data_IF_385837987229
#
_entry.id   IF_385837987229
#
_cell.length_a   1.000
_cell.length_b   1.000
_cell.length_c   1.000
_cell.angle_alpha   90.00
_cell.angle_beta   90.00
_cell.angle_gamma   90.00
#
_symmetry.space_group_name_H-M   'P 1'
#
loop_
_entity.id
_entity.type
_entity.pdbx_description
1 polymer ?
#
# COMPACT_ATOMS: atom_id res chain seq x y z
N UNK A 1 -4.16 16.69 -0.82
CA UNK A 1 -3.27 15.04 -0.45
C UNK A 1 -2.28 15.02 -1.36
N UNK A 2 -1.13 14.42 -1.06
CA UNK A 2 -0.38 13.97 -1.86
C UNK A 2 -0.54 12.64 -2.89
N UNK A 3 -0.30 13.24 -4.03
CA UNK A 3 -0.77 11.82 -4.59
C UNK A 3 0.23 10.80 -4.68
N UNK A 4 -0.27 9.94 -4.33
CA UNK A 4 0.52 8.52 -3.95
C UNK A 4 1.31 7.95 -2.45
N UNK A 5 0.65 9.18 -1.66
CA UNK A 5 0.55 8.86 -0.11
C UNK A 5 0.24 7.25 0.05
N UNK A 6 0.15 7.02 1.24
CA UNK A 6 0.01 5.93 1.56
C UNK A 6 -1.92 5.89 2.04
N UNK A 7 -1.59 6.72 2.41
CA UNK A 7 -3.32 7.09 2.74
C UNK A 7 -4.49 7.23 1.67
N UNK A 8 -3.52 8.13 0.52
CA UNK A 8 -4.54 8.59 -0.73
C UNK A 8 -4.74 7.24 -1.09
N UNK A 9 -3.90 6.13 -1.16
CA UNK A 9 -3.35 4.86 -1.90
C UNK A 9 -4.83 3.98 -1.06
N UNK A 10 -4.88 4.20 -0.42
CA UNK A 10 -6.15 2.92 0.92
C UNK A 10 -7.32 3.71 0.61
N UNK A 11 -7.67 5.35 0.58
CA UNK A 11 -8.61 5.87 0.31
C UNK A 11 -8.98 5.33 -1.24
N UNK A 12 -8.62 5.00 -2.17
CA UNK A 12 -8.74 5.09 -3.60
C UNK A 12 -9.17 3.21 -3.81
N UNK A 13 -8.21 2.33 -2.71
CA UNK A 13 -9.00 1.30 -2.58
C UNK A 13 -10.06 1.30 -1.89
N UNK A 14 -10.60 1.54 -1.02
CA UNK A 14 -11.62 1.39 -0.05
C UNK A 14 -12.96 1.88 -0.94
N UNK A 15 -12.50 3.38 -2.18
CA UNK A 15 -13.12 3.65 -3.16
C UNK A 15 -13.44 2.30 -4.14
N UNK A 16 -12.08 1.62 -4.58
CA UNK A 16 -12.41 0.64 -5.31
C UNK A 16 -13.68 -0.68 -5.14
N UNK A 17 -13.15 -1.10 -3.93
CA UNK A 17 -13.94 -1.63 -2.81
C UNK A 17 -15.61 -1.59 -2.96
N UNK A 18 -16.16 -0.19 -2.37
CA UNK A 18 -17.58 -0.05 -2.67
C UNK A 18 -18.49 0.22 -3.42
N UNK A 19 -17.59 0.84 -5.22
CA UNK A 19 -18.10 -0.37 -6.27
C UNK A 19 -17.86 -1.54 -6.65
N UNK A 20 -16.69 -2.17 -6.54
CA UNK A 20 -17.44 -3.81 -6.56
C UNK A 20 -18.60 -4.44 -5.97
N UNK A 21 -18.52 -3.89 -4.45
CA UNK A 21 -19.55 -4.50 -3.96
C UNK A 21 -20.97 -3.80 -3.75
N UNK A 22 -21.08 -2.61 -4.85
CA UNK A 22 -22.44 -2.26 -5.82
C UNK A 22 -22.71 -3.05 -5.93
N UNK A 23 -22.19 -4.17 -7.27
CA UNK A 23 -22.78 -4.93 -8.14
C UNK A 23 -23.48 -4.15 -9.39
N UNK A 24 -22.90 -3.24 -9.78
CA UNK A 24 -23.27 -1.94 -10.42
C UNK A 24 -21.96 -2.16 -11.72
N UNK A 25 -20.91 -2.78 -11.38
CA UNK A 25 -19.85 -2.91 -12.44
C UNK A 25 -20.65 -4.21 -13.16
N UNK A 26 -19.93 -4.01 -14.75
CA UNK A 26 -19.76 -5.42 -15.87
C UNK A 26 -18.54 -6.01 -15.28
N UNK A 27 -18.38 -7.21 -16.03
CA UNK A 27 -17.08 -7.99 -15.21
C UNK A 27 -15.79 -7.29 -15.95
N UNK A 28 -16.15 -6.81 -17.16
CA UNK A 28 -15.01 -6.00 -17.67
C UNK A 28 -14.24 -4.96 -16.67
N UNK A 29 -15.37 -4.35 -16.28
CA UNK A 29 -14.98 -3.50 -15.08
C UNK A 29 -14.55 -3.65 -13.76
N UNK A 30 -15.38 -5.14 -13.64
CA UNK A 30 -14.41 -5.77 -12.36
C UNK A 30 -13.34 -6.15 -12.77
N UNK A 31 -12.60 -6.58 -13.25
CA UNK A 31 -11.31 -6.65 -13.63
C UNK A 31 -10.45 -5.35 -13.76
N UNK A 32 -10.54 -4.79 -14.05
CA UNK A 32 -10.36 -3.07 -14.35
C UNK A 32 -10.17 -2.56 -12.97
N UNK A 33 -10.86 -2.47 -11.87
CA UNK A 33 -10.79 -1.90 -11.17
C UNK A 33 -9.87 -2.56 -10.02
N UNK A 34 -10.53 -4.27 -10.16
CA UNK A 34 -9.79 -4.96 -9.57
C UNK A 34 -7.97 -4.92 -9.81
N UNK A 35 -7.56 -4.71 -10.93
CA UNK A 35 -6.38 -4.40 -11.20
C UNK A 35 -5.79 -3.05 -10.96
N UNK A 36 -6.45 -2.34 -10.72
CA UNK A 36 -5.79 -0.88 -10.01
C UNK A 36 -5.96 -1.41 -8.55
N UNK A 37 -7.07 -1.76 -7.93
CA UNK A 37 -6.23 -1.88 -6.90
C UNK A 37 -5.51 -2.48 -6.29
N UNK A 38 -5.00 -4.09 -7.55
CA UNK A 38 -3.66 -4.44 -7.16
C UNK A 38 -2.60 -3.68 -7.20
N UNK A 39 -2.52 -2.98 -8.07
CA UNK A 39 -1.33 -1.67 -7.97
C UNK A 39 -1.11 -0.93 -7.07
N UNK A 40 -2.33 -0.33 -6.48
CA UNK A 40 -2.54 0.32 -5.42
C UNK A 40 -1.72 0.03 -4.50
N UNK A 41 -2.36 -1.47 -4.07
CA UNK A 41 -1.77 -2.69 -2.61
C UNK A 41 -0.47 -2.29 -3.27
N UNK A 42 0.14 -2.63 -4.25
CA UNK A 42 1.84 -3.02 -4.05
C UNK A 42 2.61 -1.66 -3.97
N UNK A 43 2.08 -0.35 -4.42
CA UNK A 43 2.67 0.60 -4.12
C UNK A 43 2.62 0.73 -2.53
N UNK A 44 1.21 0.94 -1.97
CA UNK A 44 1.06 0.73 -0.47
C UNK A 44 2.02 0.00 0.26
N UNK A 45 2.33 -1.20 0.11
CA UNK A 45 3.25 -2.18 0.35
C UNK A 45 4.87 -1.00 0.43
N UNK A 46 4.93 -0.89 -0.98
CA UNK A 46 6.87 -0.67 -1.39
C UNK A 46 7.17 0.76 -0.44
N UNK A 47 5.74 1.62 -0.29
CA UNK A 47 5.61 2.88 0.86
C UNK A 47 6.36 2.87 2.00
N UNK A 48 5.54 1.56 2.86
CA UNK A 48 5.50 0.81 3.87
C UNK A 48 7.14 0.41 4.56
N UNK A 49 7.77 -0.72 3.39
CA UNK A 49 8.79 -0.87 3.56
C UNK A 49 10.07 0.01 3.41
N UNK A 50 9.93 1.01 2.34
CA UNK A 50 10.79 2.24 2.36
C UNK A 50 10.62 3.15 3.90
N UNK A 51 9.44 2.72 4.51
CA UNK A 51 9.26 3.50 5.60
C UNK A 51 10.13 3.00 6.83
N UNK A 52 9.98 1.02 7.08
CA UNK A 52 10.57 0.43 8.15
C UNK A 52 11.74 0.49 7.47
N UNK A 53 12.67 0.71 5.86
CA UNK A 53 13.83 0.72 5.79
C UNK A 53 14.40 1.86 6.32
N UNK A 54 13.67 3.08 6.69
CA UNK A 54 14.21 4.66 7.04
C UNK A 54 14.65 4.52 8.67
N UNK A 55 13.75 3.96 9.01
CA UNK A 55 13.62 3.37 10.54
C UNK A 55 14.83 2.40 11.39
N UNK A 56 14.69 0.93 10.54
CA UNK A 56 16.14 0.59 10.74
C UNK A 56 17.27 1.27 10.55
N UNK A 57 17.38 2.23 9.81
CA UNK A 57 18.59 3.09 9.54
C UNK A 57 19.17 3.76 10.52
N UNK A 58 18.01 4.67 11.22
CA UNK A 58 18.06 5.19 12.03
C UNK A 58 18.13 4.88 13.49
N UNK A 59 17.67 3.39 13.70
CA UNK A 59 17.83 2.82 14.97
C UNK A 59 19.14 2.25 14.93
N UNK A 60 19.70 1.67 13.97
CA UNK A 60 21.01 1.19 13.31
C UNK A 60 22.21 2.25 13.80
N UNK A 61 22.15 3.68 13.65
CA UNK A 61 23.02 4.64 13.74
C UNK A 61 22.64 4.94 15.54
N UNK A 62 21.66 4.98 16.04
CA UNK A 62 21.76 5.35 17.35
C UNK A 62 22.58 3.86 18.33
N UNK A 63 22.32 2.42 18.01
CA UNK A 63 22.60 1.51 18.81
C UNK A 63 23.80 0.80 18.68
N UNK A 64 24.07 0.94 17.17
CA UNK A 64 25.67 0.40 17.04
C UNK A 64 25.31 -1.03 16.46
N UNK A 65 24.19 -1.88 16.69
CA UNK A 65 23.76 -3.12 16.41
C UNK A 65 22.44 -3.65 16.18
N UNK A 66 21.91 -3.70 15.05
CA UNK A 66 20.32 -4.72 14.99
C UNK A 66 20.56 -6.01 14.22
N UNK A 67 20.02 -6.59 15.13
CA UNK A 67 19.61 -7.87 14.08
C UNK A 67 18.22 -7.86 14.45
N UNK A 68 17.90 -7.94 12.93
CA UNK A 68 16.85 -8.47 12.42
C UNK A 68 16.39 -9.57 12.17
N UNK A 69 15.12 -10.58 12.90
CA UNK A 69 14.50 -11.75 12.84
C UNK A 69 13.67 -11.42 11.64
N UNK A 70 13.97 -12.22 10.59
CA UNK A 70 12.93 -12.18 9.58
C UNK A 70 11.95 -12.83 10.40
N UNK A 71 10.76 -12.22 10.07
CA UNK A 71 9.25 -12.35 10.14
C UNK A 71 9.00 -13.74 8.96
#
# INVERSE_FOLDING_TARGET
>A
MKKNSFEANLEEIDTIIAKMESGELSLEDSIKEYEKAMKLLKKSSDLLENAEGKLYQVMKDQEGELQVEEL
#
